data_IF_313880415227
#
_entry.id   IF_313880415227
#
_cell.length_a   1.000
_cell.length_b   1.000
_cell.length_c   1.000
_cell.angle_alpha   90.00
_cell.angle_beta   90.00
_cell.angle_gamma   90.00
#
_symmetry.space_group_name_H-M   'P 1'
#
loop_
_entity.id
_entity.type
_entity.pdbx_description
1 polymer ?
#
# COMPACT_ATOMS: atom_id res chain seq x y z
N UNK A 1 -6.71 -41.28 57.70
CA UNK A 1 -6.32 -40.95 56.84
C UNK A 1 -7.30 -39.87 56.22
N UNK A 2 -7.51 -38.65 56.61
CA UNK A 2 -9.14 -37.78 55.42
C UNK A 2 -8.70 -37.81 54.22
N UNK A 3 -9.54 -37.72 53.70
CA UNK A 3 -9.88 -37.57 52.13
C UNK A 3 -9.63 -36.20 51.47
N UNK A 4 -8.92 -35.38 51.06
CA UNK A 4 -8.83 -34.24 50.66
C UNK A 4 -10.47 -33.41 49.77
N UNK A 5 -11.20 -32.62 49.71
CA UNK A 5 -12.27 -32.09 48.60
C UNK A 5 -11.35 -31.99 47.57
N UNK A 6 -11.64 -32.60 45.80
CA UNK A 6 -11.37 -32.29 44.87
C UNK A 6 -11.91 -30.77 45.17
N UNK A 7 -11.07 -29.57 44.47
CA UNK A 7 -11.55 -28.22 44.64
C UNK A 7 -12.16 -28.60 42.60
N UNK A 8 -13.67 -28.29 43.16
CA UNK A 8 -14.63 -28.02 41.55
C UNK A 8 -13.91 -26.13 41.39
N UNK A 9 -13.26 -25.85 40.41
CA UNK A 9 -12.97 -24.22 39.95
C UNK A 9 -13.88 -23.84 39.49
N UNK A 10 -13.94 -22.23 40.05
CA UNK A 10 -15.16 -21.71 39.85
C UNK A 10 -15.65 -21.33 38.20
N UNK A 11 -14.71 -21.36 37.21
CA UNK A 11 -15.07 -21.46 36.07
C UNK A 11 -15.42 -22.99 35.31
N UNK A 12 -15.71 -23.99 36.40
CA UNK A 12 -16.73 -25.12 36.30
C UNK A 12 -18.22 -24.66 36.61
N UNK A 13 -18.54 -24.01 37.63
CA UNK A 13 -19.94 -23.81 37.67
C UNK A 13 -20.86 -22.47 36.79
N UNK A 14 -19.86 -21.93 36.06
CA UNK A 14 -20.28 -20.96 35.01
C UNK A 14 -21.50 -21.37 33.84
N UNK A 15 -22.47 -21.15 33.83
CA UNK A 15 -23.85 -21.57 32.31
C UNK A 15 -22.70 -21.82 30.82
N UNK A 16 -23.33 -22.86 30.14
CA UNK A 16 -22.61 -22.94 28.99
C UNK A 16 -22.38 -21.48 28.39
N UNK A 17 -23.25 -20.75 28.08
CA UNK A 17 -23.77 -19.75 27.13
C UNK A 17 -22.60 -18.31 27.74
N UNK A 18 -22.15 -18.44 28.60
CA UNK A 18 -20.97 -17.83 29.48
C UNK A 18 -20.05 -18.11 28.74
N UNK A 19 -19.75 -19.80 29.14
CA UNK A 19 -18.49 -20.20 28.39
C UNK A 19 -17.85 -20.33 27.30
N UNK A 20 -19.25 -20.32 26.70
CA UNK A 20 -18.56 -20.16 24.84
C UNK A 20 -18.94 -18.96 24.59
N UNK A 21 -19.25 -18.10 25.05
CA UNK A 21 -19.17 -16.15 25.13
C UNK A 21 -17.90 -15.61 25.61
N UNK A 22 -17.38 -16.22 26.44
CA UNK A 22 -15.82 -16.13 27.14
C UNK A 22 -14.62 -16.64 26.03
N UNK A 23 -15.41 -17.67 25.28
CA UNK A 23 -14.32 -18.61 24.24
C UNK A 23 -14.52 -17.55 23.02
N UNK A 24 -15.79 -17.10 22.70
CA UNK A 24 -15.70 -15.81 21.53
C UNK A 24 -14.70 -15.07 21.57
N UNK A 25 -14.08 -14.63 22.32
CA UNK A 25 -13.09 -13.41 22.91
C UNK A 25 -11.92 -13.56 22.84
N UNK A 26 -11.96 -15.06 22.58
CA UNK A 26 -10.19 -15.64 22.80
C UNK A 26 -9.93 -16.23 21.10
N UNK A 27 -8.96 -15.93 20.75
CA UNK A 27 -8.25 -16.33 19.67
C UNK A 27 -8.11 -17.47 19.44
N UNK A 28 -8.89 -18.60 18.31
CA UNK A 28 -8.62 -19.50 18.38
C UNK A 28 -7.98 -20.55 18.89
N UNK A 29 -6.51 -20.31 18.67
CA UNK A 29 -5.24 -20.94 19.33
C UNK A 29 -5.69 -20.92 20.91
N UNK A 30 -6.20 -19.67 21.29
CA UNK A 30 -6.17 -19.32 23.02
C UNK A 30 -7.59 -20.24 23.23
N UNK A 31 -8.56 -20.44 22.72
CA UNK A 31 -9.83 -21.36 22.66
C UNK A 31 -9.33 -22.30 22.28
N UNK A 32 -8.58 -22.90 21.73
CA UNK A 32 -8.39 -24.61 21.74
C UNK A 32 -7.32 -24.57 22.92
N UNK A 33 -6.67 -24.00 23.30
CA UNK A 33 -5.56 -24.16 24.11
C UNK A 33 -6.82 -24.12 26.08
N UNK A 34 -7.97 -23.81 26.01
CA UNK A 34 -8.92 -23.69 26.98
C UNK A 34 -9.12 -25.28 27.44
N UNK A 35 -9.61 -26.09 26.02
CA UNK A 35 -9.64 -27.27 25.88
C UNK A 35 -9.19 -28.16 27.09
N UNK A 36 -8.24 -27.53 27.78
CA UNK A 36 -6.56 -28.25 28.96
C UNK A 36 -7.84 -28.31 30.19
N UNK A 37 -8.50 -27.03 30.47
CA UNK A 37 -8.96 -26.53 31.52
C UNK A 37 -10.01 -27.52 31.91
N UNK A 38 -10.79 -28.03 31.38
CA UNK A 38 -11.21 -29.04 32.00
C UNK A 38 -12.37 -30.10 30.62
N UNK A 39 -12.80 -31.16 30.91
CA UNK A 39 -14.09 -31.52 29.88
C UNK A 39 -14.72 -31.03 29.26
N UNK A 40 -15.07 -30.22 30.69
CA UNK A 40 -16.09 -29.46 29.79
C UNK A 40 -15.69 -28.62 29.06
N UNK A 41 -14.93 -27.95 29.08
CA UNK A 41 -14.23 -26.74 28.04
C UNK A 41 -13.94 -27.52 26.66
N UNK A 42 -13.42 -28.88 26.77
CA UNK A 42 -13.17 -29.88 25.75
C UNK A 42 -14.07 -29.47 24.82
N UNK A 43 -15.31 -29.52 25.22
CA UNK A 43 -16.40 -29.75 24.64
C UNK A 43 -17.04 -28.47 24.12
N UNK A 44 -16.91 -27.12 24.86
CA UNK A 44 -17.31 -25.97 24.54
C UNK A 44 -15.71 -25.36 23.09
N UNK A 45 -14.76 -26.01 23.29
CA UNK A 45 -13.55 -25.58 22.41
C UNK A 45 -14.19 -26.83 21.21
N UNK A 46 -15.40 -27.47 21.33
CA UNK A 46 -15.39 -28.33 19.88
C UNK A 46 -15.88 -27.18 18.85
N UNK A 47 -15.02 -27.25 18.13
CA UNK A 47 -15.00 -26.07 17.00
C UNK A 47 -16.43 -25.29 16.00
N UNK A 48 -17.51 -27.01 16.61
CA UNK A 48 -18.47 -26.33 15.92
C UNK A 48 -19.44 -26.24 16.51
N UNK A 49 -19.18 -25.30 17.56
CA UNK A 49 -20.06 -24.49 18.74
C UNK A 49 -19.72 -22.78 18.38
N UNK A 50 -18.57 -22.35 17.98
CA UNK A 50 -17.87 -21.28 17.97
C UNK A 50 -18.00 -20.27 16.29
N UNK A 51 -19.21 -19.82 16.20
CA UNK A 51 -19.22 -18.74 15.28
C UNK A 51 -17.91 -18.18 15.05
N UNK A 52 -17.39 -18.67 13.87
CA UNK A 52 -15.88 -18.06 13.45
C UNK A 52 -16.07 -16.85 12.45
N UNK A 53 -16.34 -15.29 13.09
CA UNK A 53 -16.20 -14.48 12.21
C UNK A 53 -15.14 -14.02 11.33
N UNK A 54 -13.37 -14.60 11.85
CA UNK A 54 -12.51 -13.79 11.33
C UNK A 54 -11.31 -15.13 11.70
N UNK A 55 -10.58 -16.18 10.44
CA UNK A 55 -9.85 -16.91 10.51
C UNK A 55 -8.29 -16.57 10.05
N UNK A 56 -7.49 -16.08 11.21
CA UNK A 56 -6.21 -15.43 10.86
C UNK A 56 -4.74 -16.20 10.91
N UNK A 57 -3.86 -16.60 10.20
CA UNK A 57 -2.95 -17.55 9.90
C UNK A 57 -1.57 -16.70 9.48
N UNK A 58 -0.45 -16.88 10.35
CA UNK A 58 0.65 -16.25 10.66
C UNK A 58 1.67 -17.11 10.26
N UNK A 59 3.07 -17.14 9.68
CA UNK A 59 4.11 -18.07 9.70
C UNK A 59 4.77 -18.04 11.22
N UNK A 60 4.37 -17.86 12.46
CA UNK A 60 4.77 -17.93 13.47
C UNK A 60 4.37 -18.92 14.19
N UNK A 61 2.99 -19.59 13.52
CA UNK A 61 2.23 -20.65 13.11
C UNK A 61 2.80 -22.12 13.07
N UNK A 62 3.89 -22.18 12.28
CA UNK A 62 4.75 -23.00 11.82
C UNK A 62 5.72 -22.96 12.47
N UNK A 63 6.12 -24.52 12.78
CA UNK A 63 7.11 -24.89 13.75
C UNK A 63 8.15 -25.14 13.29
N UNK A 64 9.23 -24.27 13.61
CA UNK A 64 10.81 -24.98 12.56
C UNK A 64 11.06 -25.89 12.83
N UNK A 65 10.75 -26.84 14.02
CA UNK A 65 11.01 -28.54 13.86
C UNK A 65 10.12 -28.88 13.17
N UNK A 66 9.11 -29.12 12.51
CA UNK A 66 8.53 -30.06 11.48
C UNK A 66 8.31 -29.59 10.02
N UNK A 67 8.32 -31.08 10.03
CA UNK A 67 8.59 -30.79 8.37
C UNK A 67 7.00 -30.34 7.62
N UNK A 68 8.14 -29.26 6.40
CA UNK A 68 7.21 -28.74 5.92
C UNK A 68 5.58 -29.09 5.11
N UNK A 69 5.68 -30.26 4.86
CA UNK A 69 4.75 -30.80 4.38
C UNK A 69 3.54 -31.27 5.69
N UNK A 70 4.31 -31.34 7.11
CA UNK A 70 3.06 -31.74 7.76
C UNK A 70 2.39 -30.30 8.12
N UNK A 71 3.28 -29.13 8.40
CA UNK A 71 2.64 -27.89 8.47
C UNK A 71 1.66 -27.27 7.52
N UNK A 72 1.59 -27.74 6.53
CA UNK A 72 0.82 -27.56 5.02
C UNK A 72 -0.78 -28.00 5.13
N UNK A 73 -0.42 -29.57 5.30
CA UNK A 73 -1.64 -30.12 5.13
C UNK A 73 -2.19 -29.49 6.96
N UNK A 74 -2.10 -29.37 7.89
CA UNK A 74 -2.83 -28.58 9.05
C UNK A 74 -3.20 -27.41 9.03
N UNK A 75 -3.00 -26.55 7.83
CA UNK A 75 -3.04 -25.20 7.86
C UNK A 75 -3.97 -25.82 6.11
N UNK A 76 -4.45 -26.27 5.39
CA UNK A 76 -5.25 -27.10 4.60
C UNK A 76 -5.92 -27.24 5.70
N UNK A 77 -6.60 -27.93 6.22
CA UNK A 77 -7.22 -28.75 7.14
C UNK A 77 -8.09 -27.35 8.55
N UNK A 78 -7.48 -26.46 8.25
CA UNK A 78 -7.74 -25.62 9.60
C UNK A 78 -8.76 -24.77 8.29
N UNK A 79 -8.25 -24.21 7.35
CA UNK A 79 -8.81 -23.23 6.13
C UNK A 79 -10.23 -24.00 6.08
N UNK A 80 -10.31 -25.62 5.85
CA UNK A 80 -11.46 -26.26 4.97
C UNK A 80 -12.39 -26.26 6.41
N UNK A 81 -11.85 -25.82 7.69
CA UNK A 81 -12.66 -26.05 9.05
C UNK A 81 -13.26 -24.55 9.47
N UNK A 82 -12.57 -23.62 8.47
CA UNK A 82 -12.77 -22.42 9.42
C UNK A 82 -14.12 -22.35 7.78
N UNK A 83 -13.67 -21.98 6.91
CA UNK A 83 -14.74 -22.46 5.40
C UNK A 83 -16.69 -22.91 5.74
N UNK A 84 -15.96 -24.28 6.43
CA UNK A 84 -17.94 -25.03 6.66
C UNK A 84 -17.98 -24.60 7.74
N UNK A 85 -17.47 -23.13 9.18
CA UNK A 85 -18.12 -22.25 9.79
C UNK A 85 -18.78 -21.52 9.07
N UNK A 86 -18.71 -21.00 8.33
CA UNK A 86 -19.67 -19.87 7.22
C UNK A 86 -18.59 -18.45 8.03
N UNK A 87 -17.15 -18.65 7.84
CA UNK A 87 -16.26 -17.17 8.01
C UNK A 87 -16.47 -16.53 7.61
N UNK A 88 -16.31 -14.49 7.77
CA UNK A 88 -16.25 -13.83 6.69
C UNK A 88 -15.13 -13.27 6.47
N UNK A 89 -13.92 -13.94 7.16
CA UNK A 89 -12.34 -13.24 6.88
C UNK A 89 -12.04 -14.36 7.12
N UNK A 90 -10.77 -14.51 6.31
CA UNK A 90 -9.65 -15.56 5.81
C UNK A 90 -8.57 -14.24 5.83
N UNK A 91 -7.42 -14.43 6.36
CA UNK A 91 -6.27 -13.55 6.25
C UNK A 91 -5.27 -14.72 6.61
N UNK A 92 -4.46 -14.85 5.27
CA UNK A 92 -2.74 -16.04 5.85
C UNK A 92 -1.98 -15.48 5.43
N UNK A 93 -1.01 -14.76 6.25
CA UNK A 93 0.42 -14.41 6.07
C UNK A 93 1.50 -15.30 6.27
N UNK A 94 1.73 -15.81 4.84
CA UNK A 94 2.86 -16.58 4.04
C UNK A 94 3.03 -17.93 4.88
N UNK A 95 3.14 -18.88 3.39
CA UNK A 95 3.55 -20.48 3.67
C UNK A 95 4.41 -20.45 2.89
N UNK A 96 5.44 -20.82 3.24
CA UNK A 96 6.46 -21.25 2.53
C UNK A 96 5.97 -22.47 1.80
N UNK A 97 5.81 -22.38 0.51
CA UNK A 97 5.27 -23.46 0.03
C UNK A 97 6.34 -24.45 -0.96
N UNK A 98 6.65 -25.74 -0.85
CA UNK A 98 6.93 -26.28 -1.60
C UNK A 98 6.15 -26.41 -3.21
N UNK A 99 7.06 -26.16 -4.43
CA UNK A 99 6.36 -25.81 -5.95
C UNK A 99 4.91 -26.90 -6.08
N UNK A 100 4.94 -27.72 -5.44
CA UNK A 100 3.52 -28.48 -5.96
C UNK A 100 1.96 -28.66 -5.15
N UNK A 101 1.98 -27.60 -4.64
CA UNK A 101 0.66 -27.33 -3.01
C UNK A 101 -0.22 -26.57 -3.47
N UNK A 102 -1.19 -26.62 -4.37
CA UNK A 102 -2.56 -25.53 -4.56
C UNK A 102 -3.08 -25.25 -3.44
N UNK A 103 -3.34 -23.83 -3.68
CA UNK A 103 -4.33 -23.44 -2.51
C UNK A 103 -6.03 -24.30 -2.80
N UNK A 104 -6.57 -24.16 -1.32
CA UNK A 104 -7.51 -24.96 -1.54
C UNK A 104 -8.79 -24.36 -2.18
N UNK A 105 -9.49 -25.46 -3.45
CA UNK A 105 -10.48 -24.09 -4.23
C UNK A 105 -11.75 -23.93 -3.20
N UNK A 106 -11.99 -24.49 -2.40
CA UNK A 106 -13.11 -24.20 -1.41
C UNK A 106 -12.97 -22.71 -1.08
N UNK A 107 -11.63 -22.30 -1.25
CA UNK A 107 -11.69 -20.66 -0.66
C UNK A 107 -12.11 -20.09 -2.06
N UNK A 108 -12.33 -20.26 -2.81
CA UNK A 108 -12.26 -19.62 -4.32
C UNK A 108 -14.26 -19.63 -4.52
N UNK A 109 -15.12 -20.60 -3.63
CA UNK A 109 -15.99 -21.10 -3.73
C UNK A 109 -17.38 -20.82 -2.84
N UNK A 110 -16.52 -19.56 -1.94
CA UNK A 110 -17.32 -19.60 -0.36
C UNK A 110 -18.29 -18.42 -1.27
N UNK A 111 -19.85 -18.54 0.15
CA UNK A 111 -20.62 -17.25 -0.11
C UNK A 111 -20.66 -16.68 0.70
N UNK A 112 -19.58 -16.60 1.95
CA UNK A 112 -19.66 -15.91 3.07
C UNK A 112 -18.88 -15.10 3.31
N UNK A 113 -17.46 -15.43 2.70
CA UNK A 113 -16.61 -14.44 2.83
C UNK A 113 -16.77 -12.97 2.23
N UNK A 114 -16.41 -11.92 3.17
CA UNK A 114 -16.32 -10.49 2.79
C UNK A 114 -14.85 -10.01 2.83
N UNK A 115 -13.92 -10.75 3.22
CA UNK A 115 -12.27 -10.49 3.28
C UNK A 115 -11.62 -11.69 3.01
N UNK A 116 -10.45 -11.63 2.05
CA UNK A 116 -9.78 -12.58 1.82
C UNK A 116 -8.70 -11.95 1.21
N UNK A 117 -7.46 -12.55 2.07
CA UNK A 117 -6.21 -12.07 2.06
C UNK A 117 -5.22 -12.96 2.02
N UNK A 118 -4.57 -13.27 0.98
CA UNK A 118 -3.65 -14.60 0.56
C UNK A 118 -2.11 -13.66 0.21
N UNK A 119 -1.39 -14.06 1.56
CA UNK A 119 0.00 -14.22 0.92
C UNK A 119 0.61 -15.77 1.22
N UNK A 120 0.44 -16.26 0.06
CA UNK A 120 0.91 -17.56 -0.33
C UNK A 120 2.35 -17.82 -1.47
N UNK A 121 3.11 -17.81 -1.08
CA UNK A 121 4.26 -18.49 -2.21
C UNK A 121 3.72 -19.06 -2.96
N UNK A 122 4.11 -19.07 -4.04
CA UNK A 122 3.84 -20.27 -5.39
C UNK A 122 2.66 -20.31 -6.31
N UNK A 123 2.74 -21.61 -6.86
CA UNK A 123 2.04 -21.45 -8.11
C UNK A 123 0.12 -21.72 -7.47
N UNK A 124 -0.67 -21.08 -7.62
CA UNK A 124 -1.84 -21.22 -7.43
C UNK A 124 -3.14 -21.05 -8.86
N UNK A 125 -3.56 -21.97 -9.44
CA UNK A 125 -4.94 -21.86 -9.86
C UNK A 125 -6.39 -21.16 -9.28
N UNK A 126 -6.52 -19.93 -9.74
CA UNK A 126 -7.95 -19.98 -9.48
C UNK A 126 -8.86 -21.11 -10.05
N UNK A 127 -9.47 -21.67 -9.01
CA UNK A 127 -10.37 -22.70 -9.67
C UNK A 127 -11.77 -21.97 -10.83
N UNK A 128 -12.07 -22.51 -11.68
CA UNK A 128 -12.62 -22.48 -12.81
C UNK A 128 -13.89 -21.95 -12.54
N UNK A 129 -14.45 -22.91 -11.63
CA UNK A 129 -16.37 -22.36 -10.68
C UNK A 129 -15.92 -21.67 -9.49
N UNK A 130 -14.86 -20.49 -9.29
CA UNK A 130 -14.81 -19.71 -8.65
C UNK A 130 -16.36 -18.83 -7.91
N UNK A 131 -16.54 -18.89 -6.90
CA UNK A 131 -18.04 -17.95 -7.20
C UNK A 131 -17.68 -17.35 -5.60
N UNK A 132 -17.87 -15.51 -5.48
CA UNK A 132 -17.57 -14.97 -3.99
C UNK A 132 -18.38 -14.07 -3.74
N UNK A 133 -19.62 -14.37 -3.96
CA UNK A 133 -20.92 -13.05 -4.31
C UNK A 133 -20.92 -11.84 -3.27
N UNK A 134 -20.50 -12.38 -1.80
CA UNK A 134 -20.34 -11.40 -0.65
C UNK A 134 -18.82 -10.73 -0.75
N UNK A 135 -17.89 -11.07 -1.34
CA UNK A 135 -16.44 -10.81 -1.05
C UNK A 135 -16.44 -9.13 -1.64
N UNK A 136 -15.82 -8.34 -0.41
CA UNK A 136 -15.64 -6.63 -0.79
C UNK A 136 -14.32 -6.55 -0.30
N UNK A 137 -13.06 -7.50 0.10
CA UNK A 137 -11.68 -7.13 -0.18
C UNK A 137 -11.12 -8.44 -0.25
N UNK A 138 -10.43 -8.02 -1.50
CA UNK A 138 -9.33 -9.54 -2.16
C UNK A 138 -7.93 -8.72 -2.57
N UNK A 139 -7.27 -9.59 -1.45
CA UNK A 139 -6.02 -8.82 -1.54
C UNK A 139 -4.88 -10.17 -1.90
N UNK A 140 -4.16 -10.13 -2.88
CA UNK A 140 -3.18 -11.01 -2.78
C UNK A 140 -1.66 -10.60 -3.02
N UNK A 141 -0.97 -11.38 -2.15
CA UNK A 141 0.75 -11.12 -2.21
C UNK A 141 1.71 -12.07 -2.63
N UNK A 142 2.69 -11.73 -3.19
CA UNK A 142 3.61 -13.35 -4.13
C UNK A 142 2.83 -13.93 -4.62
N UNK A 143 2.03 -13.88 -5.56
CA UNK A 143 0.69 -15.46 -5.80
C UNK A 143 1.23 -15.02 -7.48
N UNK A 144 1.56 -16.36 -7.51
CA UNK A 144 2.01 -16.93 -8.71
C UNK A 144 0.69 -17.62 -9.95
N UNK A 145 0.00 -16.81 -10.97
CA UNK A 145 -0.80 -17.23 -11.65
C UNK A 145 -0.53 -17.80 -13.10
N UNK A 146 -0.86 -19.36 -13.11
CA UNK A 146 -0.52 -20.05 -14.28
C UNK A 146 -1.34 -19.35 -15.56
N UNK A 147 -2.65 -19.39 -15.22
CA UNK A 147 -3.99 -18.72 -16.54
C UNK A 147 -4.06 -17.45 -15.77
N UNK A 148 -3.31 -16.16 -16.54
CA UNK A 148 -3.95 -14.83 -15.93
C UNK A 148 -5.09 -14.45 -16.39
N UNK A 149 -5.92 -14.93 -17.10
CA UNK A 149 -7.40 -15.08 -17.41
C UNK A 149 -7.97 -15.12 -16.25
N UNK A 150 -7.62 -16.10 -14.97
CA UNK A 150 -8.08 -16.72 -14.07
C UNK A 150 -8.68 -15.69 -13.21
N UNK A 151 -7.78 -14.22 -13.24
CA UNK A 151 -8.10 -13.33 -12.29
C UNK A 151 -9.04 -12.49 -12.89
N UNK A 152 -9.05 -12.26 -13.97
CA UNK A 152 -10.43 -11.73 -14.96
C UNK A 152 -11.61 -12.11 -14.25
N UNK A 153 -11.81 -13.68 -14.77
CA UNK A 153 -12.55 -14.57 -13.94
C UNK A 153 -12.83 -14.41 -12.66
N UNK A 154 -12.35 -14.14 -11.56
CA UNK A 154 -12.18 -14.29 -9.97
C UNK A 154 -13.06 -13.08 -9.92
N UNK A 155 -12.40 -11.49 -10.53
CA UNK A 155 -12.81 -10.03 -10.74
C UNK A 155 -14.73 -10.54 -11.25
N UNK A 156 -14.27 -10.80 -11.90
CA UNK A 156 -16.41 -11.21 -11.79
C UNK A 156 -17.13 -12.24 -11.49
N UNK A 157 -16.59 -13.11 -11.06
CA UNK A 157 -17.11 -13.58 -9.95
C UNK A 157 -17.36 -12.90 -8.59
N UNK A 158 -16.74 -11.34 -8.40
CA UNK A 158 -16.92 -10.77 -7.00
C UNK A 158 -17.87 -9.91 -7.09
N UNK A 159 -18.80 -9.60 -7.42
CA UNK A 159 -20.13 -8.63 -7.69
C UNK A 159 -19.62 -7.31 -6.84
N UNK A 160 -19.78 -7.48 -5.91
CA UNK A 160 -19.47 -6.66 -4.41
C UNK A 160 -18.23 -5.80 -4.37
N UNK A 161 -16.99 -6.46 -4.92
CA UNK A 161 -15.72 -6.36 -4.52
C UNK A 161 -15.37 -4.48 -4.59
N UNK A 162 -14.99 -3.91 -3.52
CA UNK A 162 -15.16 -2.83 -3.15
C UNK A 162 -13.38 -2.25 -3.04
N UNK A 163 -12.25 -3.14 -2.34
CA UNK A 163 -11.36 -3.18 -2.87
C UNK A 163 -10.22 -4.81 -2.97
N UNK A 164 -9.68 -4.13 -3.78
CA UNK A 164 -8.52 -5.23 -4.04
C UNK A 164 -7.01 -4.81 -4.72
N UNK A 165 -6.16 -5.77 -4.21
CA UNK A 165 -4.63 -5.16 -3.90
C UNK A 165 -3.73 -6.85 -5.19
N UNK A 166 -2.50 -6.65 -5.66
CA UNK A 166 -1.78 -7.09 -6.29
C UNK A 166 -0.92 -6.60 -5.43
N UNK A 167 -0.16 -7.50 -4.50
CA UNK A 167 1.43 -7.52 -4.35
C UNK A 167 2.10 -8.10 -4.62
N UNK A 168 3.67 -7.81 -5.48
CA UNK A 168 4.37 -9.30 -6.08
C UNK A 168 3.94 -9.94 -6.55
N UNK A 169 2.69 -9.88 -7.50
CA UNK A 169 2.29 -10.57 -8.02
C UNK A 169 2.70 -11.17 -9.65
N UNK A 170 2.57 -12.31 -9.94
CA UNK A 170 2.93 -13.00 -11.37
C UNK A 170 1.85 -13.24 -11.99
N UNK A 171 1.92 -13.06 -13.34
CA UNK A 171 0.87 -13.72 -14.16
C UNK A 171 1.20 -13.98 -15.33
N UNK A 172 0.85 -15.66 -15.78
CA UNK A 172 1.60 -15.97 -17.07
C UNK A 172 0.09 -16.20 -18.11
N UNK A 173 0.75 -16.20 -19.27
CA UNK A 173 -0.53 -16.86 -20.28
C UNK A 173 -1.68 -15.47 -20.98
N UNK A 174 -1.12 -14.49 -19.97
CA UNK A 174 -1.92 -13.43 -20.44
C UNK A 174 -1.23 -12.16 -21.20
N UNK A 175 -1.50 -11.39 -21.99
CA UNK A 175 -0.98 -10.15 -22.58
C UNK A 175 -2.05 -9.06 -22.16
N UNK A 176 -2.75 -8.85 -21.61
CA UNK A 176 -3.48 -7.48 -20.96
C UNK A 176 -4.51 -8.08 -19.40
N UNK A 177 -4.23 -7.31 -19.11
CA UNK A 177 -4.61 -7.26 -17.61
C UNK A 177 -6.24 -6.50 -17.68
N UNK A 178 -7.22 -6.54 -17.79
CA UNK A 178 -8.34 -5.75 -18.05
C UNK A 178 -9.03 -5.51 -17.46
N UNK A 179 -8.94 -4.79 -16.25
CA UNK A 179 -10.03 -4.94 -14.52
C UNK A 179 -11.15 -3.94 -15.23
N UNK A 180 -12.20 -4.44 -15.22
CA UNK A 180 -13.53 -4.53 -15.12
C UNK A 180 -14.68 -4.23 -13.72
N UNK A 181 -14.23 -3.26 -13.41
CA UNK A 181 -15.64 -3.19 -11.99
C UNK A 181 -16.10 -2.44 -11.58
N UNK A 182 -17.45 -2.05 -11.66
CA UNK A 182 -18.16 -0.78 -11.11
C UNK A 182 -18.61 -0.77 -9.57
N UNK A 183 -18.11 -2.07 -9.07
CA UNK A 183 -18.48 -1.75 -7.63
C UNK A 183 -16.50 -1.20 -6.65
N UNK A 184 -15.38 -1.90 -7.56
CA UNK A 184 -14.44 -0.93 -6.76
C UNK A 184 -14.14 0.44 -6.92
N UNK A 185 -13.38 0.56 -5.43
CA UNK A 185 -13.35 1.95 -4.72
C UNK A 185 -11.84 2.07 -4.53
N UNK A 186 -10.99 0.85 -4.10
CA UNK A 186 -9.89 0.80 -4.12
C UNK A 186 -8.94 -0.41 -4.72
N UNK A 187 -8.06 0.08 -5.73
CA UNK A 187 -7.07 -0.75 -6.25
C UNK A 187 -5.60 -0.47 -6.25
N UNK A 188 -5.05 -1.82 -5.54
CA UNK A 188 -3.43 -1.52 -5.56
C UNK A 188 -2.77 -2.49 -6.00
N UNK A 189 -2.13 -2.09 -7.03
CA UNK A 189 -0.89 -2.15 -7.70
C UNK A 189 0.47 -2.63 -7.43
N UNK A 190 1.22 -3.22 -6.82
CA UNK A 190 2.82 -3.05 -6.66
C UNK A 190 3.16 -4.10 -7.20
N UNK A 191 4.54 -3.90 -7.89
CA UNK A 191 5.15 -4.71 -8.59
C UNK A 191 6.38 -4.97 -7.99
N UNK A 192 6.92 -6.23 -8.40
CA UNK A 192 8.45 -6.85 -7.80
C UNK A 192 9.53 -6.44 -9.11
N UNK A 193 10.62 -5.95 -8.29
CA UNK A 193 11.91 -5.56 -8.87
C UNK A 193 12.48 -6.23 -9.15
N UNK A 194 13.19 -7.00 -10.39
CA UNK A 194 14.11 -7.70 -10.55
C UNK A 194 13.54 -9.26 -9.97
N UNK A 195 14.90 -10.34 -10.40
CA UNK A 195 15.38 -10.81 -11.19
C UNK A 195 14.90 -12.33 -11.76
N UNK A 196 15.23 -12.61 -13.09
CA UNK A 196 14.58 -14.27 -13.21
C UNK A 196 14.39 -14.24 -14.69
N UNK A 197 13.23 -13.47 -15.57
CA UNK A 197 13.05 -13.56 -16.91
C UNK A 197 13.75 -13.05 -18.07
N UNK A 198 13.87 -13.64 -19.11
CA UNK A 198 14.78 -13.04 -20.33
C UNK A 198 13.67 -11.70 -21.09
N UNK A 199 12.54 -10.96 -20.47
CA UNK A 199 12.32 -9.46 -20.96
C UNK A 199 12.81 -8.81 -19.81
N UNK A 200 13.00 -7.23 -20.10
CA UNK A 200 13.51 -6.44 -19.26
C UNK A 200 12.43 -5.48 -18.79
N UNK A 201 11.41 -5.86 -19.22
CA UNK A 201 10.03 -5.63 -19.20
C UNK A 201 8.49 -6.13 -18.95
N UNK A 202 8.13 -5.62 -17.81
CA UNK A 202 7.62 -7.01 -17.18
C UNK A 202 6.07 -7.64 -18.46
N UNK A 203 5.25 -8.76 -18.12
CA UNK A 203 4.74 -9.29 -19.11
C UNK A 203 2.93 -8.41 -18.57
N UNK A 204 2.34 -7.54 -19.89
CA UNK A 204 0.98 -7.54 -19.64
C UNK A 204 0.73 -5.62 -19.65
N UNK A 205 0.35 -5.98 -20.77
CA UNK A 205 -0.51 -4.10 -20.78
C UNK A 205 -1.48 -4.30 -19.51
N UNK A 206 -1.82 -3.19 -19.31
CA UNK A 206 -2.79 -3.38 -17.81
C UNK A 206 -3.91 -2.00 -18.64
N UNK A 207 -5.39 -2.53 -18.75
CA UNK A 207 -6.22 -1.29 -18.90
C UNK A 207 -7.22 -1.74 -17.70
N UNK A 208 -7.66 -0.17 -16.74
CA UNK A 208 -8.36 -0.02 -15.76
C UNK A 208 -9.42 0.81 -16.23
N UNK A 209 -10.78 -0.08 -15.97
CA UNK A 209 -12.16 0.87 -16.36
C UNK A 209 -12.81 0.50 -14.91
N UNK A 210 -12.74 1.21 -13.77
CA UNK A 210 -13.47 1.32 -12.69
C UNK A 210 -13.65 2.46 -12.35
N UNK A 211 -15.13 3.24 -13.18
CA UNK A 211 -15.90 4.34 -12.71
C UNK A 211 -16.07 4.64 -11.44
N UNK A 212 -16.41 4.18 -10.76
CA UNK A 212 -16.31 4.41 -9.02
C UNK A 212 -15.21 4.70 -8.11
N UNK A 213 -14.04 3.99 -8.42
CA UNK A 213 -12.77 4.00 -8.10
C UNK A 213 -12.48 5.34 -7.63
N UNK A 214 -12.08 5.43 -5.83
CA UNK A 214 -11.68 5.96 -5.51
C UNK A 214 -10.15 6.32 -4.69
N UNK A 215 -9.53 5.42 -4.54
CA UNK A 215 -8.26 5.13 -4.36
C UNK A 215 -7.46 4.33 -5.38
N UNK A 216 -6.10 4.81 -5.98
CA UNK A 216 -5.78 4.11 -7.05
C UNK A 216 -3.72 3.80 -6.59
N UNK A 217 -3.06 2.89 -6.36
CA UNK A 217 -2.04 2.92 -5.94
C UNK A 217 -1.36 1.71 -7.23
N UNK A 218 -0.02 2.28 -7.87
CA UNK A 218 0.93 1.78 -8.71
C UNK A 218 1.97 2.13 -7.96
N UNK A 219 2.76 0.84 -8.29
CA UNK A 219 4.18 1.31 -7.35
C UNK A 219 4.90 -0.46 -8.26
N UNK A 220 6.32 0.70 -9.00
CA UNK A 220 7.59 -0.04 -9.41
C UNK A 220 6.62 -0.87 -10.36
N UNK A 221 5.50 -0.50 -11.39
CA UNK A 221 5.28 -1.28 -12.63
C UNK A 221 5.63 -0.84 -13.66
N UNK A 222 6.21 -1.38 -14.74
CA UNK A 222 6.32 -0.85 -15.77
C UNK A 222 6.55 -2.40 -16.95
N UNK A 223 4.26 -2.56 -16.73
CA UNK A 223 4.55 -3.65 -18.08
C UNK A 223 4.52 -3.22 -19.39
N UNK A 224 3.97 -3.16 -20.16
CA UNK A 224 3.71 -2.69 -21.38
C UNK A 224 3.05 -1.50 -21.29
N UNK A 225 2.00 -1.12 -20.15
CA UNK A 225 2.00 0.36 -20.37
C UNK A 225 0.44 -0.09 -19.54
N UNK A 226 0.15 0.85 -18.71
CA UNK A 226 -1.12 1.15 -17.89
C UNK A 226 -2.10 2.49 -18.30
N UNK A 227 -3.10 1.55 -18.77
CA UNK A 227 -4.70 2.64 -19.05
C UNK A 227 -5.38 2.74 -18.84
N UNK A 228 -5.89 3.98 -18.11
CA UNK A 228 -7.05 4.47 -17.02
C UNK A 228 -8.14 4.98 -17.92
N UNK A 229 -9.08 4.37 -18.55
CA UNK A 229 -10.20 5.16 -18.52
C UNK A 229 -10.88 6.16 -17.65
N UNK A 230 -11.68 7.26 -18.06
CA UNK A 230 -12.23 8.52 -17.34
C UNK A 230 -12.39 7.87 -15.96
N UNK A 231 -11.99 7.68 -14.86
CA UNK A 231 -12.37 7.70 -13.67
C UNK A 231 -12.61 8.68 -12.93
N UNK A 232 -13.53 9.35 -13.17
CA UNK A 232 -14.25 10.73 -12.58
C UNK A 232 -14.76 10.26 -11.10
N UNK A 233 -14.65 9.54 -10.26
CA UNK A 233 -14.64 9.43 -8.96
C UNK A 233 -12.92 9.44 -8.30
N UNK A 234 -11.99 9.23 -8.96
CA UNK A 234 -10.87 9.18 -8.47
C UNK A 234 -10.57 10.42 -8.10
N UNK A 235 -10.10 10.28 -6.49
CA UNK A 235 -9.83 11.50 -5.48
C UNK A 235 -8.12 11.56 -5.14
N UNK A 236 -7.43 9.76 -5.41
CA UNK A 236 -6.08 9.61 -4.54
C UNK A 236 -5.76 8.77 -5.37
N UNK A 237 -4.39 8.96 -5.67
CA UNK A 237 -3.37 8.51 -6.15
C UNK A 237 -2.26 8.41 -6.10
N UNK A 238 -1.48 7.32 -5.77
CA UNK A 238 -0.27 6.97 -5.00
C UNK A 238 0.50 6.38 -6.35
N UNK A 239 1.41 6.75 -6.81
CA UNK A 239 2.30 6.31 -8.37
C UNK A 239 3.77 6.68 -7.99
N UNK A 240 4.57 5.41 -7.75
CA UNK A 240 6.04 5.45 -7.52
C UNK A 240 6.60 4.15 -8.94
N UNK A 241 7.32 5.08 -9.73
CA UNK A 241 7.59 4.52 -11.24
C UNK A 241 9.24 4.29 -10.75
N UNK A 242 10.10 3.46 -11.68
CA UNK A 242 11.62 3.88 -12.34
C UNK A 242 11.73 4.06 -13.17
N UNK A 243 12.15 4.61 -14.29
CA UNK A 243 12.14 4.86 -15.74
C UNK A 243 13.99 4.46 -15.77
N UNK A 244 13.36 3.45 -16.97
CA UNK A 244 15.07 2.92 -17.16
C UNK A 244 15.00 3.32 -19.02
N UNK A 245 14.04 3.72 -19.66
CA UNK A 245 14.40 4.18 -21.20
C UNK A 245 12.89 4.94 -21.26
N UNK A 246 13.82 4.97 -22.48
CA UNK A 246 12.35 6.33 -23.31
C UNK A 246 10.78 5.53 -23.74
N UNK A 247 10.86 4.29 -23.91
CA UNK A 247 9.07 4.12 -23.80
C UNK A 247 8.62 3.42 -22.25
N UNK A 248 9.62 3.36 -20.89
CA UNK A 248 9.19 4.05 -19.69
C UNK A 248 8.26 5.53 -19.51
N UNK A 249 9.44 6.31 -20.53
CA UNK A 249 9.00 7.40 -20.35
C UNK A 249 7.43 8.49 -20.66
N UNK A 250 7.23 7.21 -22.10
CA UNK A 250 6.01 7.78 -22.73
C UNK A 250 5.17 6.66 -21.79
N UNK A 251 5.43 5.69 -21.18
CA UNK A 251 4.05 4.67 -20.01
C UNK A 251 3.96 5.93 -18.94
N UNK A 252 4.67 6.26 -18.63
CA UNK A 252 4.51 7.36 -17.21
C UNK A 252 3.62 8.23 -17.45
N UNK A 253 4.11 9.01 -18.82
CA UNK A 253 3.11 10.29 -19.23
C UNK A 253 1.58 9.31 -19.44
N UNK A 254 1.42 8.79 -20.01
CA UNK A 254 0.41 7.85 -19.99
C UNK A 254 -0.57 7.39 -19.07
N UNK A 255 0.01 6.97 -17.98
CA UNK A 255 -0.78 7.06 -16.26
C UNK A 255 -0.68 8.31 -15.97
N UNK A 256 0.15 8.99 -15.80
CA UNK A 256 -0.36 10.54 -15.19
C UNK A 256 -1.23 11.17 -15.82
N UNK A 257 -1.68 10.59 -17.35
CA UNK A 257 -2.52 11.73 -17.68
C UNK A 257 -3.92 10.68 -17.54
N UNK A 258 -3.55 9.41 -16.66
CA UNK A 258 -5.22 8.95 -16.82
C UNK A 258 -5.37 9.10 -14.70
N UNK A 259 -4.64 10.13 -13.67
CA UNK A 259 -4.60 10.70 -12.97
C UNK A 259 -4.97 12.11 -12.50
N UNK A 260 -4.53 12.59 -13.84
CA UNK A 260 -4.61 13.97 -14.05
C UNK A 260 -5.63 14.85 -12.91
N UNK A 261 -7.20 14.08 -12.55
CA UNK A 261 -8.40 14.50 -11.97
C UNK A 261 -8.35 14.72 -10.45
N UNK A 262 -7.50 13.69 -10.03
CA UNK A 262 -7.29 13.74 -8.97
C UNK A 262 -6.81 14.69 -7.66
N UNK A 263 -7.38 14.87 -6.50
CA UNK A 263 -7.20 15.60 -5.94
C UNK A 263 -6.02 16.06 -4.58
N UNK A 264 -5.56 14.08 -4.87
CA UNK A 264 -4.04 14.16 -3.73
C UNK A 264 -3.81 13.09 -4.57
N UNK A 265 -2.71 13.38 -4.65
CA UNK A 265 -1.30 12.36 -5.22
C UNK A 265 -0.05 12.31 -4.86
N UNK A 266 0.19 11.16 -4.87
CA UNK A 266 1.59 10.73 -4.24
C UNK A 266 2.38 10.37 -5.53
N UNK A 267 3.54 10.83 -5.64
CA UNK A 267 4.62 11.03 -6.61
C UNK A 267 5.46 10.77 -6.36
N UNK A 268 6.59 9.48 -6.94
CA UNK A 268 7.98 9.31 -6.75
C UNK A 268 8.36 8.61 -8.41
N UNK A 269 8.84 9.40 -8.74
CA UNK A 269 9.73 9.39 -10.37
C UNK A 269 10.99 9.00 -10.02
N UNK A 270 11.51 8.22 -10.48
CA UNK A 270 12.87 7.50 -10.20
C UNK A 270 13.75 7.48 -11.76
N UNK A 271 14.82 7.84 -12.20
CA UNK A 271 15.07 7.98 -13.62
C UNK A 271 16.73 7.05 -13.33
N UNK A 272 16.99 5.77 -13.45
CA UNK A 272 18.25 4.88 -13.54
C UNK A 272 19.16 5.11 -14.32
N UNK A 273 18.78 5.64 -15.76
CA UNK A 273 19.38 6.34 -16.52
C UNK A 273 20.19 7.79 -16.41
N UNK A 274 19.96 8.41 -16.21
CA UNK A 274 20.47 9.53 -15.38
C UNK A 274 20.63 10.76 -17.10
N UNK A 275 19.42 10.03 -18.21
CA UNK A 275 18.98 10.75 -19.54
C UNK A 275 17.80 11.33 -19.77
N UNK A 276 17.06 10.72 -19.21
CA UNK A 276 15.09 10.80 -19.39
C UNK A 276 15.09 12.21 -18.99
N UNK A 277 15.25 12.38 -17.63
CA UNK A 277 14.82 14.25 -17.84
C UNK A 277 15.64 15.38 -18.33
N UNK A 278 16.79 14.67 -19.65
CA UNK A 278 17.08 15.79 -20.56
C UNK A 278 16.06 16.14 -21.37
N UNK A 279 14.44 15.90 -21.29
CA UNK A 279 13.04 16.34 -21.81
C UNK A 279 12.05 16.25 -20.91
N UNK A 280 11.22 17.77 -21.31
CA UNK A 280 9.88 17.06 -20.56
C UNK A 280 9.13 15.57 -20.68
N UNK A 281 8.48 15.77 -19.52
CA UNK A 281 7.31 14.66 -19.87
C UNK A 281 6.38 15.41 -21.02
N UNK A 282 6.52 15.66 -22.14
CA UNK A 282 5.47 16.45 -22.65
C UNK A 282 4.84 15.51 -23.83
N UNK A 283 3.16 15.68 -23.99
CA UNK A 283 2.23 16.61 -23.09
C UNK A 283 1.80 16.11 -21.74
N UNK A 284 2.26 16.42 -21.11
CA UNK A 284 1.47 16.35 -19.48
C UNK A 284 0.47 17.11 -19.33
N UNK A 285 -0.63 17.22 -18.92
CA UNK A 285 -2.04 17.34 -18.60
C UNK A 285 -1.40 18.23 -17.08
N UNK A 286 -2.46 19.13 -17.25
CA UNK A 286 -2.88 20.28 -16.05
C UNK A 286 -3.26 19.39 -15.33
N UNK A 287 -2.72 19.48 -13.61
CA UNK A 287 -3.35 18.55 -12.87
C UNK A 287 -4.68 19.95 -11.92
N UNK A 288 -5.80 19.94 -12.94
CA UNK A 288 -6.32 21.46 -12.11
C UNK A 288 -7.51 20.97 -11.38
N UNK A 289 -7.73 19.68 -10.64
CA UNK A 289 -8.32 19.46 -9.26
C UNK A 289 -7.18 19.15 -7.90
N UNK A 290 -6.01 19.26 -8.43
CA UNK A 290 -4.78 18.47 -7.48
C UNK A 290 -4.88 19.91 -6.41
N UNK A 291 -5.07 19.42 -4.92
CA UNK A 291 -4.91 20.48 -3.77
C UNK A 291 -3.77 20.03 -2.99
N UNK A 292 -3.36 18.65 -3.22
CA UNK A 292 -2.00 17.90 -2.27
C UNK A 292 -1.49 17.61 -3.10
N UNK A 293 -0.16 17.53 -3.00
CA UNK A 293 0.70 16.99 -3.65
C UNK A 293 1.99 16.35 -2.70
N UNK A 294 2.14 14.91 -2.31
CA UNK A 294 2.98 14.57 -2.12
C UNK A 294 4.25 13.85 -3.00
N UNK A 295 5.77 14.60 -2.91
CA UNK A 295 6.45 14.33 -3.90
C UNK A 295 7.88 13.53 -3.50
N UNK A 296 8.31 12.22 -3.60
CA UNK A 296 9.17 11.87 -3.26
C UNK A 296 10.19 11.62 -4.53
N UNK A 297 11.47 11.62 -4.12
CA UNK A 297 12.87 11.26 -4.40
C UNK A 297 14.10 10.60 -3.92
N UNK A 298 14.21 9.51 -4.21
CA UNK A 298 15.19 8.87 -3.86
C UNK A 298 16.57 9.11 -4.34
N UNK A 299 16.80 9.16 -5.36
CA UNK A 299 17.99 10.49 -5.99
C UNK A 299 17.49 11.52 -5.95
N UNK A 300 18.58 12.29 -6.00
CA UNK A 300 18.79 13.77 -6.24
C UNK A 300 19.65 14.55 -7.16
N UNK A 301 19.52 14.00 -8.25
CA UNK A 301 20.63 14.97 -9.67
C UNK A 301 19.56 16.37 -9.37
N UNK A 302 20.46 17.22 -9.89
CA UNK A 302 19.96 18.58 -10.17
C UNK A 302 18.69 18.76 -11.06
N UNK A 303 18.81 17.95 -11.95
CA UNK A 303 17.63 17.79 -12.97
C UNK A 303 16.79 17.17 -12.76
N UNK A 304 16.45 15.82 -11.50
CA UNK A 304 15.47 15.90 -10.79
C UNK A 304 14.49 16.86 -10.33
N UNK A 305 15.27 18.05 -9.65
CA UNK A 305 14.77 19.12 -9.26
C UNK A 305 14.00 19.88 -9.84
N UNK A 306 14.74 20.19 -11.03
CA UNK A 306 14.01 21.06 -12.20
C UNK A 306 12.51 20.53 -12.35
N UNK A 307 12.72 19.04 -12.35
CA UNK A 307 11.10 18.34 -12.82
C UNK A 307 9.80 18.79 -11.69
N UNK A 308 10.68 18.84 -10.40
CA UNK A 308 9.45 19.24 -9.79
C UNK A 308 8.77 20.32 -9.90
N UNK A 309 9.38 21.47 -10.42
CA UNK A 309 8.87 23.00 -10.75
C UNK A 309 8.66 22.62 -11.81
N UNK A 310 8.69 22.15 -12.92
CA UNK A 310 7.90 21.84 -14.09
C UNK A 310 6.66 21.21 -13.67
N UNK A 311 6.62 19.97 -12.93
CA UNK A 311 5.32 19.68 -12.63
C UNK A 311 4.35 20.89 -11.86
N UNK A 312 4.92 21.59 -10.75
CA UNK A 312 4.31 22.57 -9.94
C UNK A 312 3.47 23.35 -11.00
N UNK A 313 3.94 23.85 -12.18
CA UNK A 313 3.76 24.63 -12.83
C UNK A 313 2.53 24.21 -13.37
N UNK A 314 2.71 22.91 -13.37
CA UNK A 314 0.75 22.23 -14.21
C UNK A 314 -0.15 21.71 -12.90
N UNK A 315 0.10 22.29 -11.40
CA UNK A 315 -0.57 22.22 -10.18
C UNK A 315 -1.56 23.77 -9.90
N UNK A 316 -2.02 24.21 -10.55
CA UNK A 316 -2.56 25.49 -10.40
C UNK A 316 -3.23 25.81 -9.49
N UNK A 317 -3.70 24.60 -8.27
CA UNK A 317 -4.50 24.81 -7.30
C UNK A 317 -4.18 24.07 -6.35
N UNK A 318 -3.13 24.04 -6.07
CA UNK A 318 -2.20 23.01 -5.38
C UNK A 318 -2.35 23.79 -3.62
N UNK A 319 -2.59 23.51 -2.72
CA UNK A 319 -2.01 24.41 -1.53
C UNK A 319 -1.51 23.54 -0.57
N UNK A 320 -1.49 22.00 -0.68
CA UNK A 320 -0.63 21.04 0.45
C UNK A 320 0.84 20.94 -0.59
N UNK A 321 2.04 21.25 0.03
CA UNK A 321 3.12 20.37 -0.63
C UNK A 321 3.55 19.74 -0.16
N UNK A 322 3.97 18.61 -0.02
CA UNK A 322 4.56 17.95 0.20
C UNK A 322 6.39 16.91 -0.31
N UNK A 323 7.38 17.49 0.36
CA UNK A 323 8.77 16.93 -0.32
C UNK A 323 9.29 16.19 0.69
N UNK A 324 9.29 14.87 0.47
CA UNK A 324 10.74 14.20 0.69
C UNK A 324 11.70 13.30 0.00
N UNK A 325 12.55 14.55 0.44
CA UNK A 325 13.99 14.53 -0.34
C UNK A 325 15.38 14.40 0.31
N UNK A 326 15.88 12.81 0.48
CA UNK A 326 16.74 12.41 1.48
C UNK A 326 18.08 12.64 0.50
N UNK A 327 19.29 13.38 0.48
CA UNK A 327 20.36 13.51 0.09
C UNK A 327 21.64 13.31 0.37
N UNK A 328 22.62 12.56 -0.36
CA UNK A 328 23.93 12.83 -0.33
C UNK A 328 24.29 12.98 -2.15
N UNK A 329 23.84 14.03 -2.25
CA UNK A 329 24.96 14.84 -3.79
C UNK A 329 24.76 16.04 -3.87
N UNK A 330 25.81 16.59 -4.77
CA UNK A 330 25.90 18.02 -4.32
C UNK A 330 24.96 19.07 -5.14
N UNK A 331 24.95 20.11 -4.50
CA UNK A 331 24.46 21.20 -4.71
C UNK A 331 22.70 21.36 -5.16
N UNK A 332 22.37 23.01 -4.83
CA UNK A 332 21.08 22.84 -6.01
C UNK A 332 21.97 23.80 -7.10
N UNK A 333 21.71 23.48 -8.55
CA UNK A 333 22.87 24.40 -9.66
C UNK A 333 21.39 25.10 -10.14
N UNK A 334 21.14 25.66 -8.64
CA UNK A 334 20.18 27.38 -8.81
C UNK A 334 18.35 26.89 -8.91
N UNK A 335 18.07 27.44 -8.13
CA UNK A 335 16.11 27.31 -8.21
C UNK A 335 15.51 28.26 -9.14
N UNK A 336 15.07 27.67 -9.95
CA UNK A 336 14.60 28.40 -11.29
C UNK A 336 14.00 29.75 -11.00
N UNK A 337 14.21 30.79 -12.35
CA UNK A 337 13.97 31.95 -12.15
C UNK A 337 12.33 32.04 -12.13
N UNK A 338 11.57 30.78 -12.93
CA UNK A 338 10.17 31.54 -13.30
C UNK A 338 9.45 30.78 -12.02
N UNK A 339 8.69 31.40 -10.97
CA UNK A 339 7.65 31.01 -9.81
C UNK A 339 6.61 30.47 -10.21
N UNK A 340 6.24 29.43 -10.13
CA UNK A 340 5.05 28.89 -10.02
C UNK A 340 3.98 29.77 -9.40
N UNK A 341 2.70 29.63 -10.09
CA UNK A 341 1.74 30.44 -9.87
C UNK A 341 0.81 29.97 -8.64
N UNK A 342 1.04 28.92 -8.44
CA UNK A 342 0.29 28.08 -7.46
C UNK A 342 1.44 28.70 -6.10
N UNK A 343 3.15 28.43 -6.07
CA UNK A 343 3.46 28.76 -4.87
C UNK A 343 3.03 30.30 -4.95
N UNK A 344 2.89 31.24 -5.52
CA UNK A 344 2.56 32.53 -4.71
C UNK A 344 1.50 32.74 -4.55
N UNK A 345 0.41 32.24 -5.04
CA UNK A 345 -0.96 32.18 -4.38
C UNK A 345 -2.00 31.50 -4.12
N UNK A 346 -1.84 30.10 -3.92
CA UNK A 346 -2.53 28.87 -2.97
C UNK A 346 -1.69 28.06 -2.63
N UNK A 347 -0.18 28.00 -2.64
CA UNK A 347 0.39 26.82 -1.49
C UNK A 347 0.00 27.32 0.01
N UNK A 348 -0.85 26.65 0.52
CA UNK A 348 -0.87 26.99 2.03
C UNK A 348 0.33 26.54 3.05
N UNK A 349 0.16 25.66 3.03
CA UNK A 349 1.21 24.43 3.45
C UNK A 349 2.26 23.38 2.78
N UNK A 350 3.48 23.88 3.16
CA UNK A 350 4.82 22.81 2.50
C UNK A 350 4.95 22.08 3.75
N UNK A 351 5.36 20.89 3.37
CA UNK A 351 6.09 19.92 4.48
C UNK A 351 7.32 19.23 3.77
N UNK A 352 8.56 19.69 4.49
CA UNK A 352 10.02 19.34 4.11
C UNK A 352 10.03 17.57 4.70
N UNK A 353 10.24 16.69 4.45
CA UNK A 353 10.65 15.67 5.07
C UNK A 353 12.26 14.92 5.35
N UNK A 354 12.61 14.39 6.55
CA UNK A 354 14.29 14.38 6.13
C UNK A 354 15.18 15.11 5.88
N UNK A 355 15.39 16.58 6.45
CA UNK A 355 15.46 17.79 6.32
C UNK A 355 17.41 17.85 6.65
N UNK A 356 18.48 17.47 5.90
CA UNK A 356 19.50 17.34 6.94
C UNK A 356 20.39 18.66 6.97
N UNK A 357 19.34 19.86 6.98
CA UNK A 357 20.52 20.70 7.17
C UNK A 357 21.77 21.61 6.42
N UNK A 358 21.69 21.12 5.29
CA UNK A 358 22.98 21.88 4.48
C UNK A 358 21.87 22.94 3.48
N UNK A 359 23.21 23.38 2.90
CA UNK A 359 23.32 24.84 1.88
C UNK A 359 21.76 24.83 1.17
N UNK A 360 21.98 23.06 0.38
CA UNK A 360 20.80 22.99 -0.77
C UNK A 360 19.51 23.41 -0.23
N UNK A 361 19.93 22.12 1.21
CA UNK A 361 17.97 22.10 1.76
C UNK A 361 17.42 23.78 2.23
N UNK A 362 18.84 24.70 2.83
CA UNK A 362 18.27 25.97 3.20
C UNK A 362 18.01 26.86 1.79
N UNK A 363 18.65 26.71 0.63
CA UNK A 363 18.12 27.67 -0.42
C UNK A 363 17.10 27.03 -0.68
N UNK A 364 16.12 25.79 -0.87
CA UNK A 364 15.23 25.62 -1.29
C UNK A 364 14.50 26.20 -0.09
N UNK A 365 14.63 26.15 0.94
CA UNK A 365 13.57 26.72 2.24
C UNK A 365 13.38 28.29 1.63
N UNK A 366 14.47 29.12 1.85
CA UNK A 366 14.79 30.24 1.21
C UNK A 366 13.54 30.65 0.17
N UNK A 367 14.03 30.13 -1.24
CA UNK A 367 13.28 30.23 -2.14
C UNK A 367 11.85 29.61 -1.90
N UNK A 368 11.45 28.73 -1.16
CA UNK A 368 9.67 28.92 -0.51
C UNK A 368 9.06 29.85 0.45
N UNK A 369 9.90 30.33 1.31
CA UNK A 369 9.65 31.60 2.01
C UNK A 369 9.47 32.63 1.60
N UNK A 370 10.31 33.23 0.24
CA UNK A 370 10.45 34.40 -0.35
C UNK A 370 9.59 34.04 -1.14
N UNK A 371 8.88 32.99 -1.71
CA UNK A 371 7.85 33.56 -3.04
C UNK A 371 6.55 32.85 -2.67
N UNK A 372 6.44 32.47 -1.14
CA UNK A 372 4.81 31.91 -0.47
C UNK A 372 4.09 33.24 0.23
N UNK A 373 3.61 34.16 -0.56
CA UNK A 373 3.16 35.40 -0.47
C UNK A 373 1.65 35.36 0.28
N UNK A 374 0.93 33.82 0.16
CA UNK A 374 -0.05 33.16 1.22
C UNK A 374 0.06 31.91 2.02
N UNK A 375 1.74 31.59 1.97
CA UNK A 375 1.83 30.59 2.87
C UNK A 375 1.73 30.50 4.37
N UNK A 376 0.89 29.90 5.01
CA UNK A 376 0.43 29.69 6.41
C UNK A 376 1.62 29.06 7.30
N UNK A 377 2.21 27.70 6.91
CA UNK A 377 3.02 27.17 7.34
C UNK A 377 4.01 26.11 6.84
N UNK A 378 5.03 26.08 7.28
CA UNK A 378 6.26 25.75 6.61
C UNK A 378 6.91 24.44 7.97
N UNK A 379 6.75 23.36 7.63
CA UNK A 379 6.73 22.34 8.42
C UNK A 379 7.93 21.59 7.70
N UNK A 380 8.91 21.13 9.10
CA UNK A 380 9.90 20.32 9.01
C UNK A 380 9.95 19.32 9.87
N UNK A 381 10.21 18.10 9.19
CA UNK A 381 10.30 16.93 9.77
C UNK A 381 11.39 16.10 9.94
N UNK A 382 11.83 15.37 10.74
CA UNK A 382 13.03 14.60 10.47
C UNK A 382 13.82 14.92 10.17
N UNK A 383 14.58 15.98 11.16
CA UNK A 383 16.06 16.78 10.98
C UNK A 383 16.64 15.62 10.79
N UNK A 384 17.73 15.27 9.92
CA UNK A 384 18.51 14.39 10.01
C UNK A 384 20.18 14.89 10.48
N UNK A 385 20.42 15.46 11.36
CA UNK A 385 22.01 16.12 11.75
C UNK A 385 22.34 15.73 13.07
N UNK A 386 23.37 16.06 13.44
CA UNK A 386 23.79 15.67 14.51
C UNK A 386 23.62 16.57 15.42
N UNK A 387 23.26 15.84 17.26
CA UNK A 387 22.47 16.58 18.14
C UNK A 387 23.15 17.92 18.40
N UNK A 388 24.37 18.52 18.13
CA UNK A 388 25.08 18.85 18.78
C UNK A 388 24.91 20.52 17.59
N UNK A 389 24.44 19.90 16.06
CA UNK A 389 23.96 20.94 15.09
C UNK A 389 22.36 21.39 14.92
N UNK A 390 21.96 20.55 15.75
CA UNK A 390 20.15 20.77 15.61
C UNK A 390 20.03 22.04 16.45
N UNK A 391 20.14 22.76 17.09
CA UNK A 391 19.52 23.84 17.69
C UNK A 391 20.14 25.01 16.81
N UNK A 392 21.73 24.89 16.10
CA UNK A 392 21.96 25.69 14.73
C UNK A 392 20.89 25.83 13.71
N UNK A 393 20.95 24.82 13.23
CA UNK A 393 20.07 24.18 12.36
C UNK A 393 18.88 25.45 12.53
N UNK A 394 18.07 24.60 13.63
CA UNK A 394 16.48 25.13 14.05
C UNK A 394 17.10 27.63 13.68
N UNK A 395 17.83 27.25 14.55
CA UNK A 395 17.94 29.01 14.76
C UNK A 395 18.40 29.78 13.27
N UNK A 396 18.88 28.79 12.42
CA UNK A 396 19.16 29.64 11.47
C UNK A 396 18.52 29.39 10.29
N UNK A 397 17.07 28.19 10.31
CA UNK A 397 15.42 28.19 10.07
C UNK A 397 14.88 29.33 10.25
N UNK A 398 14.80 29.19 11.37
CA UNK A 398 14.02 30.59 11.93
C UNK A 398 13.93 31.77 12.01
N UNK A 399 15.57 32.13 11.22
CA UNK A 399 16.29 33.04 11.23
C UNK A 399 15.59 34.07 9.64
N UNK A 400 15.21 32.61 8.56
CA UNK A 400 14.87 33.01 7.09
C UNK A 400 13.94 33.91 7.07
N UNK A 401 14.11 34.97 6.16
CA UNK A 401 13.07 35.92 5.75
C UNK A 401 11.84 34.79 5.01
N UNK A 402 10.57 35.88 5.56
CA UNK A 402 9.39 35.39 5.34
C UNK A 402 8.55 36.27 4.18
N UNK A 403 8.04 36.37 3.16
CA UNK A 403 7.62 37.03 2.50
C UNK A 403 6.23 37.18 3.11
N UNK A 404 5.56 36.07 3.50
CA UNK A 404 4.07 35.58 4.11
C UNK A 404 4.41 35.69 5.61
N UNK A 405 3.72 36.97 6.02
CA UNK A 405 3.64 37.43 7.42
C UNK A 405 2.72 36.33 8.23
N UNK A 406 2.35 35.37 7.87
CA UNK A 406 1.16 34.55 8.46
C UNK A 406 1.85 33.42 8.48
N UNK A 407 3.37 33.23 8.09
CA UNK A 407 3.99 31.88 7.74
C UNK A 407 4.72 31.23 8.92
N UNK A 408 4.27 30.53 9.43
CA UNK A 408 5.30 29.93 10.99
C UNK A 408 5.98 28.52 10.66
N UNK A 409 6.71 28.79 10.76
CA UNK A 409 7.98 27.45 10.73
C UNK A 409 7.71 26.54 11.69
N UNK A 410 7.58 25.47 11.60
CA UNK A 410 7.18 24.41 12.46
C UNK A 410 8.26 23.60 12.20
N UNK A 411 9.42 23.25 13.40
CA UNK A 411 9.97 22.20 13.47
C UNK A 411 9.13 21.35 14.55
N UNK A 412 10.21 19.61 14.80
CA UNK A 412 9.69 18.80 15.57
C UNK A 412 10.25 19.02 16.21
N UNK A 413 9.32 19.42 18.00
CA UNK A 413 9.21 19.23 18.80
C UNK A 413 9.66 18.75 19.78
N UNK A 414 11.28 19.26 19.93
CA UNK A 414 12.04 17.99 20.55
C UNK A 414 12.04 19.00 22.04
N UNK A 415 11.26 18.77 23.01
CA UNK A 415 11.21 19.27 24.78
C UNK A 415 11.56 18.38 25.41
N UNK A 416 12.87 18.35 26.09
CA UNK A 416 13.61 17.65 26.68
C UNK A 416 14.09 16.36 26.72
#
# INVERSE_FOLDING_TARGET
MAEQPKSVGVLDSLPDHILCQILSFLPAKEAARTSVLSPRWRFFSNPNLLSLESFRVNDLWVNPDFSYDDDYLRIHGWICAALRRDVKEIVIFSIKKKDDLTSPALLFTSHTLVTLKLKINGVNDVPTNASLPNLKTLHFTFFEFLDGNSVLKLISSCPVLEDFAFIMCWFHKISELNIRSLSLKSLVLRWSFGAGFNSRRGYNAIKINAPNLVYFQYVNGMGEGCTLSEMKSLERAHIEIILMDNEDRERAANLLRGVCNVQSLYLAIEDDSETLFLAPLDPMPAFNSLVELEFRSKYTHDRQRTWIVEFIHRTPNLKTLILDLPSKSEGFESMPTIVPSCLLFQIKQIEIKHFEGEEPTFEMVSYFLKHGSVLEKLIIRDIKVCEEELSAVIEKLLSLPKESKKCEIVTPDYFH
#
